data_IF_196008382704
#
_entry.id   IF_196008382704
#
_cell.length_a   1.000
_cell.length_b   1.000
_cell.length_c   1.000
_cell.angle_alpha   90.00
_cell.angle_beta   90.00
_cell.angle_gamma   90.00
#
_symmetry.space_group_name_H-M   'P 1'
#
loop_
_entity.id
_entity.type
_entity.pdbx_description
1 polymer ?
#
# COMPACT_ATOMS: atom_id res chain seq x y z
N UNK A 1 -14.61 22.26 -19.39
CA UNK A 1 -15.56 21.86 -18.58
C UNK A 1 -15.13 22.74 -17.11
N UNK A 2 -15.16 23.55 -16.79
CA UNK A 2 -14.52 24.55 -15.64
C UNK A 2 -14.89 24.23 -14.37
N UNK A 3 -15.73 23.56 -13.99
CA UNK A 3 -16.43 23.29 -13.03
C UNK A 3 -16.60 21.68 -12.67
N UNK A 4 -15.65 21.01 -12.69
CA UNK A 4 -15.24 19.68 -12.21
C UNK A 4 -14.34 19.84 -10.93
N UNK A 5 -15.62 18.77 -10.11
CA UNK A 5 -14.58 18.80 -8.75
C UNK A 5 -14.51 17.40 -8.43
N UNK A 6 -13.48 16.85 -7.38
CA UNK A 6 -12.95 15.97 -7.75
C UNK A 6 -13.68 14.99 -6.55
N UNK A 7 -14.36 14.21 -6.74
CA UNK A 7 -15.02 13.24 -5.47
C UNK A 7 -13.93 12.29 -4.74
N UNK A 8 -13.63 12.42 -3.60
CA UNK A 8 -12.55 11.21 -2.99
C UNK A 8 -13.35 9.53 -2.73
N UNK A 9 -12.21 9.08 -2.93
CA UNK A 9 -12.82 7.69 -2.77
C UNK A 9 -11.41 6.73 -1.41
N UNK A 10 -12.64 6.07 -0.95
CA UNK A 10 -11.83 5.25 -0.12
C UNK A 10 -12.09 3.85 -0.11
N UNK A 11 -11.08 3.41 -1.23
CA UNK A 11 -11.24 1.61 -0.98
C UNK A 11 -10.66 0.42 -0.09
N UNK A 12 -11.02 -0.15 0.33
CA UNK A 12 -10.22 -1.25 1.23
C UNK A 12 -9.33 -2.24 0.64
N UNK A 13 -8.22 -2.40 1.30
CA UNK A 13 -6.52 -2.74 0.81
C UNK A 13 -6.63 -4.21 1.43
N UNK A 14 -7.05 -4.98 1.38
CA UNK A 14 -7.38 -5.93 2.85
C UNK A 14 -6.21 -7.16 2.61
N UNK A 15 -5.34 -7.18 1.25
CA UNK A 15 -3.81 -8.27 1.01
C UNK A 15 -2.86 -7.18 1.34
N UNK A 16 -2.92 -6.18 1.76
CA UNK A 16 -1.69 -5.30 2.16
C UNK A 16 -0.68 -6.40 3.54
N UNK A 17 -1.55 -7.09 4.33
CA UNK A 17 -0.85 -7.96 5.29
C UNK A 17 -0.30 -8.96 4.94
N UNK A 18 0.06 -9.19 3.47
CA UNK A 18 0.15 -10.73 3.27
C UNK A 18 1.55 -10.10 1.95
N UNK A 19 1.63 -8.92 1.79
CA UNK A 19 2.52 -8.38 0.72
C UNK A 19 3.62 -7.67 1.95
N UNK A 20 2.98 -7.66 3.24
CA UNK A 20 4.32 -7.06 3.83
C UNK A 20 4.62 -8.50 5.02
N UNK A 21 4.06 -9.91 4.85
CA UNK A 21 4.45 -11.03 5.40
C UNK A 21 5.76 -11.25 4.89
N UNK A 22 5.99 -12.47 5.90
CA UNK A 22 7.44 -13.44 5.16
C UNK A 22 6.83 -13.90 3.57
N UNK A 23 5.76 -14.80 3.92
CA UNK A 23 5.00 -15.42 2.33
C UNK A 23 5.71 -14.29 1.08
N UNK A 24 4.60 -13.09 1.64
CA UNK A 24 4.88 -12.07 0.46
C UNK A 24 6.28 -11.37 0.08
N UNK A 25 6.86 -11.37 1.00
CA UNK A 25 8.41 -10.93 1.05
C UNK A 25 9.31 -11.50 0.09
N UNK A 26 9.30 -13.09 0.00
CA UNK A 26 9.67 -14.30 -0.70
C UNK A 26 9.02 -14.02 -2.03
N UNK A 27 7.79 -14.04 -1.93
CA UNK A 27 7.19 -13.76 -3.79
C UNK A 27 7.81 -12.45 -4.57
N UNK A 28 7.72 -11.09 -3.51
CA UNK A 28 8.76 -10.34 -3.82
C UNK A 28 9.96 -10.54 -4.41
N UNK A 29 10.66 -11.57 -3.82
CA UNK A 29 11.89 -11.54 -3.79
C UNK A 29 12.29 -12.28 -5.45
N UNK A 30 11.09 -13.29 -5.60
CA UNK A 30 11.51 -14.12 -7.28
C UNK A 30 10.70 -13.51 -8.71
N UNK A 31 9.70 -12.51 -7.71
CA UNK A 31 9.19 -11.31 -9.06
C UNK A 31 10.39 -10.36 -9.38
N UNK A 32 10.78 -10.33 -11.01
CA UNK A 32 11.04 -9.48 -11.69
C UNK A 32 10.55 -8.25 -12.35
N UNK A 33 9.23 -8.47 -12.78
CA UNK A 33 8.73 -7.29 -13.50
C UNK A 33 7.23 -7.02 -12.35
N UNK A 34 7.80 -5.94 -11.84
CA UNK A 34 6.92 -4.89 -10.87
C UNK A 34 5.31 -4.89 -11.61
N UNK A 35 5.24 -4.62 -12.66
CA UNK A 35 3.97 -4.82 -13.46
C UNK A 35 2.76 -5.91 -12.92
N UNK A 36 3.33 -6.87 -12.84
CA UNK A 36 2.27 -8.08 -12.08
C UNK A 36 2.14 -7.83 -11.08
N UNK A 37 2.77 -6.98 -10.40
CA UNK A 37 2.08 -6.22 -8.73
C UNK A 37 0.08 -5.65 -9.01
N UNK A 38 -0.71 -6.12 -8.15
CA UNK A 38 -1.95 -5.58 -7.75
C UNK A 38 -1.24 -4.15 -7.97
N UNK A 39 -2.62 -3.48 -8.57
CA UNK A 39 -2.00 -1.99 -8.49
C UNK A 39 -1.71 -1.54 -6.47
N UNK A 40 -2.72 -1.64 -5.77
CA UNK A 40 -2.08 -0.98 -4.29
C UNK A 40 -1.19 -1.69 -4.07
N UNK A 41 -0.64 -2.77 -4.36
CA UNK A 41 0.16 -3.33 -3.68
C UNK A 41 1.73 -2.54 -4.57
N UNK A 42 1.43 -2.49 -5.68
CA UNK A 42 2.78 -1.76 -6.99
C UNK A 42 2.34 -0.45 -6.01
N UNK A 43 1.64 0.44 -5.81
CA UNK A 43 1.72 1.60 -5.11
C UNK A 43 2.35 2.20 -4.40
N UNK A 44 1.86 0.60 -2.76
CA UNK A 44 3.13 0.82 -1.40
C UNK A 44 4.53 0.55 -1.75
N UNK A 45 4.66 -0.49 -2.78
CA UNK A 45 6.01 -1.11 -2.89
C UNK A 45 7.02 -0.02 -3.50
N UNK A 46 6.73 0.61 -4.65
CA UNK A 46 7.30 1.18 -5.60
C UNK A 46 7.29 2.95 -5.68
N UNK A 47 6.22 3.00 -5.43
CA UNK A 47 6.15 4.45 -5.61
C UNK A 47 5.80 5.47 -4.11
N UNK A 48 6.68 4.73 -2.92
CA UNK A 48 6.39 5.02 -1.53
C UNK A 48 7.00 6.22 -1.57
N UNK A 49 6.47 7.31 -1.40
CA UNK A 49 7.76 9.03 -1.11
C UNK A 49 8.05 9.13 0.68
N UNK A 50 6.88 8.62 1.45
CA UNK A 50 7.41 8.92 2.89
C UNK A 50 6.62 7.83 3.86
N UNK A 51 7.67 6.68 4.31
CA UNK A 51 7.10 5.99 5.71
C UNK A 51 6.91 7.04 6.99
N UNK A 52 5.51 6.92 7.42
CA UNK A 52 5.05 7.48 8.57
C UNK A 52 5.48 6.43 9.79
N UNK A 53 6.15 7.24 11.17
CA UNK A 53 6.41 6.37 12.11
C UNK A 53 5.83 7.10 13.50
N UNK A 54 4.84 6.17 14.55
CA UNK A 54 4.68 6.92 15.79
C UNK A 54 4.94 6.08 16.95
N UNK A 55 5.13 6.57 18.13
CA UNK A 55 5.25 5.80 19.21
C UNK A 55 3.91 4.74 19.85
N UNK A 56 4.16 3.90 19.74
CA UNK A 56 3.04 2.72 19.84
C UNK A 56 1.67 2.98 21.25
N UNK A 57 2.64 3.98 21.93
CA UNK A 57 1.98 4.75 23.31
C UNK A 57 0.51 5.34 22.64
N UNK A 58 0.76 6.34 21.27
CA UNK A 58 -0.25 7.22 20.86
C UNK A 58 -0.91 6.61 19.90
N UNK A 59 -1.06 4.97 19.48
CA UNK A 59 -1.75 4.85 19.13
C UNK A 59 -3.65 4.36 19.52
N UNK A 60 -4.69 5.45 18.41
CA UNK A 60 -5.68 5.03 18.69
C UNK A 60 -7.17 4.18 18.95
N UNK A 61 -6.54 2.94 18.69
CA UNK A 61 -6.81 1.72 18.71
C UNK A 61 -5.69 0.52 19.34
N UNK A 62 -6.54 -0.11 20.40
CA UNK A 62 -5.57 -1.46 20.34
C UNK A 62 -5.79 -2.78 20.10
#
# INVERSE_FOLDING_TARGET
EQNGWNIPEMVPCPDFPYWLSEEGSNYLSELTDDRQLPEHAKRLLCDGYMCMYQSPDVMMYK
#
